data_IF_915765348190
#
_entry.id   IF_915765348190
#
_cell.length_a   1.000
_cell.length_b   1.000
_cell.length_c   1.000
_cell.angle_alpha   90.00
_cell.angle_beta   90.00
_cell.angle_gamma   90.00
#
_symmetry.space_group_name_H-M   'P 1'
#
loop_
_entity.id
_entity.type
_entity.pdbx_description
1 polymer ?
#
# COMPACT_ATOMS: atom_id res chain seq x y z
N UNK A 1 3.05 15.94 6.59
CA UNK A 1 3.40 14.85 6.49
C UNK A 1 1.93 13.92 7.09
N UNK A 2 1.85 13.08 6.45
CA UNK A 2 -0.19 12.32 6.51
C UNK A 2 0.14 10.75 7.11
N UNK A 3 -0.53 10.59 8.40
CA UNK A 3 -0.49 9.49 8.88
C UNK A 3 -1.92 8.66 8.08
N UNK A 4 -1.95 7.67 7.99
CA UNK A 4 -3.30 7.16 7.04
C UNK A 4 -3.14 5.64 7.45
N UNK A 5 -4.12 4.49 7.88
CA UNK A 5 -4.25 3.33 8.59
C UNK A 5 -5.46 2.91 7.78
N UNK A 6 -5.42 2.25 7.29
CA UNK A 6 -6.21 1.41 6.75
C UNK A 6 -6.86 -0.29 6.58
N UNK A 7 -7.66 -1.23 6.88
CA UNK A 7 -7.88 -2.23 6.81
C UNK A 7 -7.95 -2.88 4.85
N UNK A 8 -6.90 -4.21 4.88
CA UNK A 8 -6.79 -4.77 3.96
C UNK A 8 -8.03 -5.79 4.00
N UNK A 9 -7.83 -6.36 2.95
CA UNK A 9 -9.25 -6.83 2.23
C UNK A 9 -9.28 -7.85 1.41
N UNK A 10 -9.53 -9.11 1.43
CA UNK A 10 -9.44 -10.04 0.53
C UNK A 10 -8.15 -10.93 0.66
N UNK A 11 -7.16 -10.47 1.29
CA UNK A 11 -5.53 -10.97 1.38
C UNK A 11 -5.23 -11.47 3.14
N UNK A 12 -4.58 -12.03 3.18
CA UNK A 12 -3.56 -12.79 4.17
C UNK A 12 -3.51 -11.08 5.35
N UNK A 13 -3.02 -10.63 4.67
CA UNK A 13 -2.58 -8.86 5.56
C UNK A 13 -3.80 -8.61 6.25
N UNK A 14 -3.89 -7.63 7.40
CA UNK A 14 -4.52 -7.70 8.15
C UNK A 14 -5.50 -5.66 7.85
N UNK A 15 -3.60 -5.20 7.73
CA UNK A 15 -3.74 -3.42 7.55
C UNK A 15 -2.37 -2.66 7.02
N UNK A 16 -2.54 -2.03 6.05
CA UNK A 16 -1.93 -1.11 6.21
C UNK A 16 -1.75 0.41 6.31
N UNK A 17 -0.68 0.83 7.15
CA UNK A 17 -0.55 2.12 7.80
C UNK A 17 0.59 2.88 6.61
N UNK A 18 0.00 4.08 6.27
CA UNK A 18 1.24 4.99 5.19
C UNK A 18 1.27 6.14 5.84
N UNK A 19 2.47 6.62 5.57
CA UNK A 19 2.96 8.08 5.94
C UNK A 19 3.46 8.39 4.69
N UNK A 20 2.39 9.51 4.10
CA UNK A 20 2.65 10.78 2.97
C UNK A 20 3.03 12.02 3.27
N UNK A 21 3.95 12.32 2.24
CA UNK A 21 4.48 13.84 2.43
C UNK A 21 3.45 14.63 1.36
N UNK A 22 3.29 15.83 1.77
CA UNK A 22 2.38 16.59 0.86
C UNK A 22 2.92 16.85 -0.46
N UNK A 23 3.98 16.72 -0.95
CA UNK A 23 4.35 15.97 -2.28
C UNK A 23 3.90 14.90 -2.82
N UNK A 24 2.89 14.08 -2.09
CA UNK A 24 2.25 12.55 -2.83
C UNK A 24 3.74 11.94 -2.65
N UNK A 25 4.91 12.18 -2.19
CA UNK A 25 5.79 10.97 -1.97
C UNK A 25 6.02 9.89 -0.98
N UNK A 26 5.80 8.85 -0.94
CA UNK A 26 5.53 7.82 0.34
C UNK A 26 7.09 8.01 1.03
N UNK A 27 6.18 8.72 2.74
CA UNK A 27 7.42 8.32 3.61
C UNK A 27 7.55 7.03 4.18
N UNK A 28 6.62 6.20 4.57
CA UNK A 28 7.05 5.16 4.67
C UNK A 28 5.62 4.23 4.29
N UNK A 29 5.31 3.36 4.59
CA UNK A 29 4.40 1.98 4.50
C UNK A 29 4.54 0.56 5.36
N UNK A 30 3.56 0.59 6.05
CA UNK A 30 4.06 -0.42 7.22
C UNK A 30 2.54 -1.81 7.27
N UNK A 31 3.00 -3.15 6.41
CA UNK A 31 1.78 -3.58 6.23
C UNK A 31 1.98 -4.52 7.32
N UNK A 32 0.70 -4.95 8.34
CA UNK A 32 0.48 -5.62 9.24
C UNK A 32 -0.35 -7.28 8.70
N UNK A 33 0.46 -8.40 9.19
CA UNK A 33 -0.01 -9.67 8.87
C UNK A 33 0.64 -9.60 7.27
N UNK A 34 0.26 -10.82 7.39
CA UNK A 34 0.63 -11.18 5.79
C UNK A 34 1.89 -12.17 5.43
N UNK A 35 2.61 -12.00 4.53
CA UNK A 35 3.60 -12.44 4.23
C UNK A 35 4.72 -11.53 4.91
N UNK A 36 5.69 -11.70 6.13
CA UNK A 36 6.27 -10.12 5.95
C UNK A 36 7.48 -9.75 5.35
N UNK A 37 8.31 -11.32 4.90
CA UNK A 37 9.38 -10.78 4.03
C UNK A 37 9.44 -9.80 2.74
N UNK A 38 8.09 -10.53 2.39
CA UNK A 38 7.72 -9.70 0.58
C UNK A 38 7.62 -8.48 0.73
N UNK A 39 6.06 -8.49 1.99
CA UNK A 39 5.70 -6.88 2.31
C UNK A 39 6.40 -5.85 2.84
N UNK A 40 7.72 -6.21 3.67
CA UNK A 40 8.95 -5.39 4.19
C UNK A 40 9.39 -5.52 2.77
N UNK A 41 9.89 -6.02 1.77
CA UNK A 41 10.82 -5.66 0.54
C UNK A 41 9.68 -4.50 -0.16
N UNK A 42 8.54 -4.89 -0.47
CA UNK A 42 7.64 -4.15 -1.04
C UNK A 42 7.59 -2.56 -0.31
N UNK A 43 7.70 -2.05 0.82
CA UNK A 43 7.52 -0.92 1.58
C UNK A 43 8.94 -0.89 1.22
N UNK A 44 10.36 -1.21 1.22
CA UNK A 44 11.17 -0.63 0.93
C UNK A 44 11.11 0.14 -0.48
N UNK A 45 10.49 -0.85 -1.34
CA UNK A 45 10.97 -0.32 -2.38
C UNK A 45 9.91 1.01 -2.89
N UNK A 46 8.74 0.90 -1.83
CA UNK A 46 7.77 2.07 -2.27
C UNK A 46 8.21 3.33 -1.73
N UNK A 47 9.43 3.18 -0.88
CA UNK A 47 9.42 4.62 -0.05
C UNK A 47 10.23 5.23 -1.19
N UNK A 48 9.84 6.59 -1.13
CA UNK A 48 9.91 7.85 -1.83
C UNK A 48 9.29 7.95 -3.05
N UNK A 49 9.22 6.69 -3.76
CA UNK A 49 7.99 7.09 -5.15
C UNK A 49 7.33 7.76 -4.63
N UNK A 50 6.45 8.50 -6.00
CA UNK A 50 4.98 9.15 -5.62
C UNK A 50 4.13 8.32 -5.54
N UNK A 51 3.17 8.11 -4.63
CA UNK A 51 1.88 7.64 -4.57
C UNK A 51 1.16 7.48 -5.75
N UNK A 52 1.01 8.04 -6.82
CA UNK A 52 0.35 7.90 -7.91
C UNK A 52 1.07 7.13 -8.63
N UNK A 53 2.33 6.96 -9.12
CA UNK A 53 2.85 6.04 -9.62
C UNK A 53 3.21 4.29 -8.83
N UNK A 54 3.19 4.37 -7.83
CA UNK A 54 3.04 3.16 -6.95
C UNK A 54 1.87 2.43 -7.16
N UNK A 55 0.85 3.05 -7.04
CA UNK A 55 -0.52 2.89 -7.58
C UNK A 55 -0.70 2.46 -8.71
N UNK A 56 -0.10 3.31 -9.72
CA UNK A 56 -0.63 2.80 -11.58
C UNK A 56 0.53 1.36 -11.59
N UNK A 57 1.08 1.13 -10.67
CA UNK A 57 2.48 -0.06 -10.93
C UNK A 57 1.64 -1.58 -10.42
N UNK A 58 0.69 -1.34 -9.12
CA UNK A 58 0.43 -1.98 -8.25
C UNK A 58 -0.92 -2.42 -8.65
N UNK A 59 -2.33 -1.31 -8.66
CA UNK A 59 -3.36 -1.80 -8.97
C UNK A 59 -4.08 -2.67 -10.00
N UNK A 60 -5.10 -3.61 -9.38
CA UNK A 60 -5.78 -4.77 -10.39
C UNK A 60 -4.65 -5.67 -10.06
N UNK A 61 -3.28 -5.84 -9.48
CA UNK A 61 -2.81 -6.93 -9.29
C UNK A 61 -3.52 -8.44 -8.28
N UNK A 62 -3.39 -9.27 -8.76
CA UNK A 62 -4.56 -10.59 -8.00
C UNK A 62 -3.47 -11.45 -7.60
N UNK A 63 -3.74 -12.85 -6.82
CA UNK A 63 -3.33 -13.40 -6.35
C UNK A 63 -4.01 -14.96 -6.30
N UNK A 64 -3.52 -15.63 -7.90
CA UNK A 64 -4.28 -16.74 -7.99
C UNK A 64 -5.35 -16.53 -8.20
N UNK A 65 -6.46 -16.85 -8.15
CA UNK A 65 -7.95 -16.98 -7.88
C UNK A 65 -8.71 -16.07 -7.22
N UNK A 66 -7.67 -14.92 -6.42
CA UNK A 66 -8.02 -13.81 -5.82
C UNK A 66 -8.40 -12.81 -6.67
N UNK A 67 -9.64 -11.80 -6.45
CA UNK A 67 -9.67 -10.73 -7.26
C UNK A 67 -8.97 -10.05 -6.39
N UNK A 68 -7.78 -9.62 -5.23
CA UNK A 68 -7.33 -9.04 -5.25
C UNK A 68 -5.67 -9.51 -4.68
N UNK A 69 -5.08 -8.46 -4.11
CA UNK A 69 -3.44 -9.34 -3.59
C UNK A 69 -3.55 -8.11 -2.28
N UNK A 70 -2.03 -8.61 -1.45
CA UNK A 70 -1.85 -7.24 -0.71
C UNK A 70 -1.42 -6.29 -1.86
N UNK A 71 -0.32 -6.33 -2.45
CA UNK A 71 -0.02 -5.43 -3.65
C UNK A 71 -1.18 -4.23 -3.86
N UNK A 72 -2.21 -5.32 -4.38
CA UNK A 72 -3.47 -4.55 -4.74
C UNK A 72 -4.35 -3.54 -3.50
N UNK A 73 -3.82 -4.06 -2.45
CA UNK A 73 -4.89 -3.55 -1.44
C UNK A 73 -4.00 -2.23 -1.02
N UNK A 74 -2.48 -2.85 -0.64
CA UNK A 74 -1.97 -1.40 -1.09
C UNK A 74 -2.40 -0.20 -1.51
N UNK A 75 -2.28 -0.66 -2.92
CA UNK A 75 -2.61 0.75 -3.91
C UNK A 75 -4.08 1.24 -3.85
N UNK A 76 -4.21 0.53 -3.05
CA UNK A 76 -6.65 0.66 -2.91
C UNK A 76 -5.71 1.74 -1.56
N UNK A 77 -5.23 1.09 -0.60
CA UNK A 77 -4.72 2.19 0.50
C UNK A 77 -4.00 3.60 -0.08
N UNK A 78 -3.76 3.34 -0.62
CA UNK A 78 -2.91 4.78 -0.77
C UNK A 78 -3.90 5.71 -1.67
N UNK A 79 -4.79 4.97 -3.05
CA UNK A 79 -5.93 5.91 -3.38
C UNK A 79 -6.72 6.65 -2.03
N UNK A 80 -6.96 5.73 -1.00
CA UNK A 80 -7.90 6.55 0.04
C UNK A 80 -6.86 7.87 0.61
N UNK A 81 -5.60 7.34 1.22
CA UNK A 81 -4.88 8.55 1.26
C UNK A 81 -4.57 9.81 0.96
N UNK A 82 -3.86 9.60 -0.57
CA UNK A 82 -4.15 10.49 -1.28
C UNK A 82 -5.81 11.53 -1.39
N UNK A 83 -6.80 10.66 -0.91
CA UNK A 83 -8.24 11.64 -0.85
C UNK A 83 -8.04 12.43 0.10
N UNK A 84 -7.20 11.98 1.47
CA UNK A 84 -7.09 12.64 2.92
C UNK A 84 -6.33 13.61 2.46
N UNK A 85 -5.66 13.77 1.62
CA UNK A 85 -4.83 15.14 1.99
C UNK A 85 -4.93 16.40 1.47
#
# INVERSE_FOLDING_TARGET
TTLFRSPNRGTCSKETHIVLNDDHTIESIEVIGGCNGNLKGISRLLKGMKAEDAIARMEGTTCGPRPTSCPDQIAQNLKRALAEL
#
